data_IF_116793524602
#
_entry.id   IF_116793524602
#
_cell.length_a   1.000
_cell.length_b   1.000
_cell.length_c   1.000
_cell.angle_alpha   90.00
_cell.angle_beta   90.00
_cell.angle_gamma   90.00
#
_symmetry.space_group_name_H-M   'P 1'
#
loop_
_entity.id
_entity.type
_entity.pdbx_description
1 polymer ?
#
# COMPACT_ATOMS: atom_id res chain seq x y z
N UNK A 1 -31.20 1.68 -57.47
CA UNK A 1 -31.03 1.19 -56.03
C UNK A 1 -32.31 0.07 -54.95
N UNK A 2 -31.96 -0.18 -54.73
CA UNK A 2 -31.14 -0.83 -53.56
C UNK A 2 -30.45 -1.83 -53.88
N UNK A 3 -28.97 -2.70 -53.73
CA UNK A 3 -28.40 -2.92 -52.44
C UNK A 3 -28.15 -4.06 -52.31
N UNK A 4 -26.95 -4.98 -52.37
CA UNK A 4 -26.54 -5.70 -52.11
C UNK A 4 -26.24 -6.71 -50.49
N UNK A 5 -26.51 -7.66 -50.01
CA UNK A 5 -26.10 -8.82 -49.23
C UNK A 5 -26.84 -8.82 -47.89
N UNK A 6 -27.00 -10.11 -47.47
CA UNK A 6 -27.53 -9.95 -45.88
C UNK A 6 -26.39 -10.13 -45.20
N UNK A 7 -25.88 -9.51 -43.87
CA UNK A 7 -24.85 -10.20 -43.48
C UNK A 7 -25.79 -10.02 -41.71
N UNK A 8 -26.46 -11.31 -41.71
CA UNK A 8 -25.72 -12.06 -40.39
C UNK A 8 -25.03 -11.89 -39.38
N UNK A 9 -25.70 -10.75 -38.33
CA UNK A 9 -24.56 -10.49 -37.08
C UNK A 9 -25.25 -10.56 -36.09
N UNK A 10 -26.25 -11.63 -35.70
CA UNK A 10 -26.67 -11.65 -34.37
C UNK A 10 -25.61 -11.88 -32.66
N UNK A 11 -25.50 -10.71 -33.01
CA UNK A 11 -24.28 -10.05 -31.74
C UNK A 11 -25.14 -10.24 -30.32
N UNK A 12 -25.08 -11.46 -29.68
CA UNK A 12 -25.58 -12.09 -28.21
C UNK A 12 -24.46 -11.49 -27.25
N UNK A 13 -24.52 -10.15 -27.04
CA UNK A 13 -23.93 -9.65 -25.88
C UNK A 13 -24.60 -10.60 -24.68
N UNK A 14 -23.73 -11.40 -23.96
CA UNK A 14 -24.61 -11.52 -22.47
C UNK A 14 -24.12 -10.42 -21.49
N UNK A 15 -25.24 -9.82 -21.17
CA UNK A 15 -25.93 -9.49 -19.98
C UNK A 15 -24.92 -9.86 -18.85
N UNK A 16 -23.76 -10.09 -18.07
CA UNK A 16 -23.48 -10.32 -16.80
C UNK A 16 -22.17 -9.92 -16.57
N UNK A 17 -22.41 -8.50 -16.33
CA UNK A 17 -21.25 -8.56 -14.71
C UNK A 17 -22.01 -7.83 -13.69
N UNK A 18 -22.04 -8.54 -12.61
CA UNK A 18 -22.47 -8.04 -11.18
C UNK A 18 -22.05 -6.71 -10.94
N UNK A 19 -23.11 -5.68 -10.57
CA UNK A 19 -22.95 -4.57 -9.85
C UNK A 19 -22.53 -5.37 -8.32
N UNK A 20 -21.04 -5.43 -8.13
CA UNK A 20 -20.56 -6.35 -7.06
C UNK A 20 -21.07 -4.27 -5.95
N UNK A 21 -21.86 -4.59 -5.01
CA UNK A 21 -22.22 -3.64 -4.38
C UNK A 21 -21.23 -4.26 -3.07
N UNK A 22 -20.09 -4.07 -3.34
CA UNK A 22 -18.71 -4.44 -2.10
C UNK A 22 -18.36 -3.00 -1.81
N UNK A 23 -18.42 -2.56 -0.18
CA UNK A 23 -18.33 -1.50 0.86
C UNK A 23 -16.68 -1.08 0.48
N UNK A 24 -17.05 0.38 -0.86
CA UNK A 24 -15.52 1.03 -0.92
C UNK A 24 -14.81 1.50 0.18
N UNK A 25 -14.68 0.79 1.37
CA UNK A 25 -13.49 1.40 1.88
C UNK A 25 -12.17 0.64 2.34
N UNK A 26 -11.59 0.62 1.77
CA UNK A 26 -10.05 -0.40 1.83
C UNK A 26 -9.75 -0.52 3.02
N UNK A 27 -9.53 -1.96 3.45
CA UNK A 27 -9.38 -2.51 4.67
C UNK A 27 -8.10 -1.60 5.58
N UNK A 28 -8.53 -2.40 6.61
CA UNK A 28 -7.31 -1.34 7.61
C UNK A 28 -6.07 -1.97 6.71
N UNK A 29 -5.24 -3.49 6.42
CA UNK A 29 -3.99 -3.60 5.80
C UNK A 29 -3.73 -3.17 4.45
N UNK A 30 -4.74 -2.65 3.59
CA UNK A 30 -4.49 -1.93 2.86
C UNK A 30 -4.12 -0.22 2.54
N UNK A 31 -5.04 0.52 4.35
CA UNK A 31 -4.26 1.25 4.32
C UNK A 31 -3.23 1.40 4.75
N UNK A 32 -2.67 0.34 5.91
CA UNK A 32 -1.12 0.56 6.37
C UNK A 32 -0.27 0.59 5.14
N UNK A 33 -0.44 -0.59 4.23
CA UNK A 33 0.26 -0.87 3.31
C UNK A 33 0.58 0.57 2.20
N UNK A 34 -0.82 1.17 2.05
CA UNK A 34 -0.99 2.53 1.30
C UNK A 34 -0.39 3.37 1.90
N UNK A 35 0.03 3.78 3.51
CA UNK A 35 0.39 4.64 3.68
C UNK A 35 1.72 4.19 4.33
N UNK A 36 2.52 2.97 4.28
CA UNK A 36 3.64 2.95 4.43
C UNK A 36 4.65 3.06 2.91
N UNK A 37 3.94 2.76 1.70
CA UNK A 37 4.66 3.32 0.49
C UNK A 37 4.21 4.64 0.47
N UNK A 38 3.44 5.42 1.28
CA UNK A 38 3.54 6.84 1.33
C UNK A 38 4.03 7.76 1.72
N UNK A 39 4.66 7.58 3.33
CA UNK A 39 5.80 7.43 3.63
C UNK A 39 6.99 7.21 3.01
N UNK A 40 7.27 6.17 2.59
CA UNK A 40 8.87 5.97 1.82
C UNK A 40 9.24 7.00 0.72
N UNK A 41 7.84 7.11 0.05
CA UNK A 41 7.80 8.23 -1.24
C UNK A 41 8.01 9.68 -1.02
N UNK A 42 8.30 10.11 0.54
CA UNK A 42 8.50 11.37 1.49
C UNK A 42 9.66 12.01 0.97
N UNK A 43 9.98 13.08 0.55
CA UNK A 43 11.30 13.94 0.42
C UNK A 43 11.78 14.17 1.99
N UNK A 44 12.91 14.02 2.04
CA UNK A 44 13.76 13.71 3.53
C UNK A 44 13.62 14.79 4.22
N UNK A 45 12.79 15.27 5.11
CA UNK A 45 13.01 16.47 6.17
C UNK A 45 11.35 16.66 5.97
N UNK A 46 9.85 15.85 5.24
CA UNK A 46 9.12 16.10 5.36
C UNK A 46 8.44 15.26 6.53
N UNK A 47 7.53 16.18 7.45
CA UNK A 47 7.30 15.20 8.46
C UNK A 47 5.59 15.12 8.31
N UNK A 48 5.01 15.63 7.59
CA UNK A 48 3.15 15.88 7.07
C UNK A 48 2.97 14.37 7.06
N UNK A 49 1.80 14.03 7.32
CA UNK A 49 1.34 12.79 7.63
C UNK A 49 0.60 13.00 5.80
N UNK A 50 0.81 11.68 5.20
CA UNK A 50 0.24 11.64 4.29
C UNK A 50 -1.64 11.21 4.07
N UNK A 51 -2.45 11.40 2.95
CA UNK A 51 -3.63 11.48 3.05
C UNK A 51 -3.72 9.85 3.42
N UNK A 52 -2.95 8.90 2.38
CA UNK A 52 -2.73 7.77 2.40
C UNK A 52 -3.15 6.67 4.18
N UNK A 53 -2.49 7.89 4.97
CA UNK A 53 -2.27 7.41 6.64
C UNK A 53 -3.79 7.73 7.30
N UNK A 54 -4.65 8.32 6.68
CA UNK A 54 -5.57 9.02 7.79
C UNK A 54 -6.57 7.89 8.23
N UNK A 55 -6.54 6.87 7.51
CA UNK A 55 -7.73 5.77 8.07
C UNK A 55 -7.07 5.18 8.89
N UNK A 56 -5.48 5.21 10.10
CA UNK A 56 -4.55 4.42 10.43
C UNK A 56 -5.08 5.63 11.91
N UNK A 57 -5.13 4.84 13.10
CA UNK A 57 -4.76 5.53 14.45
C UNK A 57 -3.61 6.03 14.41
N UNK A 58 -3.52 6.94 15.72
CA UNK A 58 -1.84 7.43 15.67
C UNK A 58 -1.22 6.84 16.06
N UNK A 59 -1.65 5.94 17.07
CA UNK A 59 -0.60 4.72 17.08
C UNK A 59 -0.40 3.67 16.30
N UNK A 60 -1.00 3.39 15.36
CA UNK A 60 -0.70 2.02 14.71
C UNK A 60 0.08 3.47 13.11
N UNK A 61 -0.42 4.60 12.79
CA UNK A 61 0.51 5.40 12.06
C UNK A 61 1.93 5.80 12.76
N UNK A 62 2.02 5.72 14.32
CA UNK A 62 3.40 5.81 15.08
C UNK A 62 4.35 4.63 15.31
N UNK A 63 3.49 3.66 14.81
CA UNK A 63 4.19 2.23 15.33
C UNK A 63 4.68 1.70 13.74
N UNK A 64 4.10 2.39 12.38
CA UNK A 64 4.74 1.99 11.44
C UNK A 64 5.43 2.97 11.30
N UNK A 65 5.69 4.42 11.31
CA UNK A 65 6.76 5.59 11.45
C UNK A 65 7.93 4.65 12.21
N UNK A 66 7.65 4.00 13.43
CA UNK A 66 9.03 3.36 14.20
C UNK A 66 9.47 2.53 13.54
N UNK A 67 8.80 1.62 13.09
CA UNK A 67 9.03 0.00 11.67
C UNK A 67 9.92 0.91 10.88
N UNK A 68 9.64 2.02 10.09
CA UNK A 68 10.51 2.29 8.63
C UNK A 68 11.50 2.84 9.51
N UNK A 69 11.64 3.42 10.73
CA UNK A 69 13.20 3.92 11.39
C UNK A 69 14.37 2.89 11.58
N UNK A 70 13.29 1.72 12.38
CA UNK A 70 14.35 0.35 12.78
C UNK A 70 15.25 0.11 11.06
N UNK A 71 13.77 0.05 9.78
CA UNK A 71 14.71 -0.59 8.59
C UNK A 71 15.81 0.36 8.14
N UNK A 72 15.03 1.70 8.20
CA UNK A 72 16.23 2.47 8.02
C UNK A 72 17.32 2.57 8.94
N UNK A 73 17.77 1.96 9.84
CA UNK A 73 18.91 2.00 10.56
C UNK A 73 19.13 0.49 10.29
N UNK A 74 18.61 -0.16 9.68
CA UNK A 74 18.98 -1.60 9.35
C UNK A 74 18.76 -2.70 10.46
N UNK A 75 18.33 -2.29 11.28
CA UNK A 75 17.80 -3.19 12.67
C UNK A 75 16.65 -4.25 12.61
N UNK A 76 15.74 -4.53 11.31
CA UNK A 76 15.41 -5.13 11.26
C UNK A 76 15.64 -6.39 10.27
N UNK A 77 14.77 -7.85 10.08
CA UNK A 77 15.48 -8.32 9.76
C UNK A 77 15.38 -9.12 8.36
N UNK A 78 15.23 -9.96 7.14
CA UNK A 78 14.67 -10.28 6.12
C UNK A 78 13.39 -10.42 6.18
N UNK A 79 12.72 -10.45 6.83
CA UNK A 79 11.25 -10.49 6.93
C UNK A 79 10.38 -9.23 7.41
N UNK A 80 11.45 -8.36 8.08
CA UNK A 80 11.16 -7.01 8.45
C UNK A 80 10.73 -7.00 9.93
N UNK A 81 11.40 -8.38 10.98
CA UNK A 81 11.01 -8.67 12.31
C UNK A 81 12.03 -7.92 12.70
N UNK A 82 11.99 -7.47 14.38
CA UNK A 82 13.49 -6.57 14.94
C UNK A 82 14.04 -7.36 15.43
N UNK A 83 15.56 -7.15 14.60
CA UNK A 83 16.66 -8.18 15.12
C UNK A 83 17.56 -7.51 16.36
N UNK A 84 17.38 -7.90 17.32
CA UNK A 84 18.33 -6.79 18.49
C UNK A 84 19.95 -7.25 17.89
N UNK A 85 20.43 -8.20 17.10
CA UNK A 85 21.62 -8.33 16.84
C UNK A 85 22.18 -6.91 15.44
N UNK A 86 21.21 -7.10 15.26
CA UNK A 86 21.71 -5.79 13.99
C UNK A 86 21.43 -4.72 14.75
N UNK A 87 20.68 -4.41 16.03
CA UNK A 87 20.42 -3.12 16.19
C UNK A 87 21.89 -2.87 17.30
N UNK A 88 22.48 -4.07 17.99
CA UNK A 88 23.16 -4.31 18.77
C UNK A 88 24.74 -3.93 17.91
N UNK A 89 24.63 -4.47 16.73
CA UNK A 89 25.79 -3.85 15.85
C UNK A 89 26.01 -2.35 15.50
N UNK A 90 24.54 -2.23 15.10
CA UNK A 90 24.83 -0.17 14.53
C UNK A 90 24.81 0.21 15.96
N UNK A 91 24.84 0.19 16.79
CA UNK A 91 25.30 1.37 18.35
C UNK A 91 26.63 1.30 18.67
N UNK A 92 27.24 -0.15 18.08
CA UNK A 92 28.25 -0.42 18.96
C UNK A 92 29.59 0.35 17.82
N UNK A 93 29.35 0.33 16.53
CA UNK A 93 29.83 0.63 15.16
C UNK A 93 29.86 1.97 15.07
N UNK A 94 29.09 2.86 15.64
CA UNK A 94 28.95 4.20 15.74
C UNK A 94 29.96 4.65 17.19
N UNK A 95 31.08 5.65 16.68
CA UNK A 95 32.17 6.05 17.18
C UNK A 95 31.79 7.00 18.69
#
# INVERSE_FOLDING_TARGET
MPARRPRTALTLLRAATLAACGSDKPSLDQIAHNCAKAVEARTEGDKTRPAACNGLSDDDYTALLASKAMDDLGWLDDNGDFDPNRMLSDVQETP
#
